data_IF_346982305043
#
_entry.id   IF_346982305043
#
_cell.length_a   1.000
_cell.length_b   1.000
_cell.length_c   1.000
_cell.angle_alpha   90.00
_cell.angle_beta   90.00
_cell.angle_gamma   90.00
#
_symmetry.space_group_name_H-M   'P 1'
#
loop_
_entity.id
_entity.type
_entity.pdbx_description
1 polymer ?
#
# COMPACT_ATOMS: atom_id res chain seq x y z
N UNK A 1 3.42 -12.54 34.85
CA UNK A 1 2.86 -11.70 33.84
C UNK A 1 3.33 -13.75 32.80
N UNK A 2 2.28 -13.62 31.85
CA UNK A 2 1.69 -14.98 31.37
C UNK A 2 2.35 -15.53 30.03
N UNK A 3 3.60 -14.69 29.81
CA UNK A 3 4.51 -14.55 28.86
C UNK A 3 3.45 -15.10 27.15
N UNK A 4 2.37 -14.28 26.85
CA UNK A 4 1.29 -14.13 25.72
C UNK A 4 1.93 -13.65 24.55
N UNK A 5 3.10 -12.51 24.83
CA UNK A 5 3.59 -11.76 24.22
C UNK A 5 5.41 -12.30 24.16
N UNK A 6 5.77 -12.17 22.64
CA UNK A 6 7.15 -13.02 22.47
C UNK A 6 7.64 -12.18 21.06
N UNK A 7 8.69 -11.64 20.82
CA UNK A 7 9.19 -10.61 20.52
C UNK A 7 10.69 -11.24 19.79
N UNK A 8 11.31 -11.54 18.71
CA UNK A 8 12.10 -11.82 18.07
C UNK A 8 12.64 -12.48 16.66
N UNK A 9 13.40 -13.16 16.24
CA UNK A 9 13.76 -13.30 14.67
C UNK A 9 12.39 -14.04 13.98
N UNK A 10 11.64 -13.14 12.86
CA UNK A 10 10.42 -13.71 12.40
C UNK A 10 10.64 -15.85 11.97
N UNK A 11 11.68 -15.80 11.96
CA UNK A 11 11.62 -17.79 11.55
C UNK A 11 11.69 -18.20 12.78
N UNK A 12 11.98 -17.85 14.02
CA UNK A 12 11.96 -18.88 15.50
C UNK A 12 10.42 -18.31 15.44
N UNK A 13 9.86 -16.92 15.64
CA UNK A 13 8.35 -16.92 16.12
C UNK A 13 7.93 -17.62 15.41
N UNK A 14 7.73 -17.60 13.93
CA UNK A 14 6.91 -18.37 13.38
C UNK A 14 6.76 -20.46 13.61
N UNK A 15 8.24 -20.38 14.03
CA UNK A 15 8.25 -22.21 14.42
C UNK A 15 7.88 -22.21 15.91
N UNK A 16 8.01 -21.31 16.42
CA UNK A 16 7.26 -21.38 18.02
C UNK A 16 5.91 -21.25 17.97
N UNK A 17 5.05 -20.56 16.68
CA UNK A 17 3.38 -20.34 16.97
C UNK A 17 3.71 -21.22 16.52
N UNK A 18 3.85 -22.31 15.14
CA UNK A 18 2.77 -23.15 14.67
C UNK A 18 3.20 -24.46 15.99
N UNK A 19 4.23 -24.97 16.68
CA UNK A 19 4.59 -25.54 17.41
C UNK A 19 3.49 -25.26 18.18
N UNK A 20 2.68 -24.23 18.96
CA UNK A 20 1.76 -23.85 19.95
C UNK A 20 0.55 -24.29 19.12
N UNK A 21 0.05 -23.71 18.26
CA UNK A 21 -0.70 -24.56 17.47
C UNK A 21 -0.96 -25.73 17.29
N UNK A 22 0.42 -26.86 17.15
CA UNK A 22 0.09 -28.83 17.28
C UNK A 22 -0.56 -28.87 18.73
N UNK A 23 0.09 -28.00 19.64
CA UNK A 23 -0.03 -28.47 20.84
C UNK A 23 -1.48 -28.02 21.69
N UNK A 24 -1.89 -26.54 20.76
CA UNK A 24 -3.65 -26.16 21.08
C UNK A 24 -4.13 -27.48 20.68
N UNK A 25 -3.97 -27.88 18.94
CA UNK A 25 -5.22 -28.59 18.26
C UNK A 25 -5.93 -29.88 19.42
N UNK A 26 -4.75 -30.43 20.08
CA UNK A 26 -5.80 -31.59 21.34
C UNK A 26 -6.74 -30.96 21.96
N UNK A 27 -6.97 -30.17 22.24
CA UNK A 27 -8.17 -29.35 22.75
C UNK A 27 -8.99 -28.19 21.81
N UNK A 28 -8.44 -27.75 21.04
CA UNK A 28 -9.08 -26.64 19.95
C UNK A 28 -8.40 -27.13 18.53
N UNK A 29 -9.86 -27.91 18.17
CA UNK A 29 -9.17 -28.28 16.82
C UNK A 29 -8.92 -27.28 15.68
N UNK A 30 -9.76 -26.19 15.94
CA UNK A 30 -9.49 -24.88 15.04
C UNK A 30 -8.60 -23.95 15.06
N UNK A 31 -7.81 -24.46 16.31
CA UNK A 31 -6.30 -22.91 16.38
C UNK A 31 -5.71 -22.84 15.20
N UNK A 32 -5.15 -22.00 14.89
CA UNK A 32 -4.64 -21.24 13.48
C UNK A 32 -3.92 -20.40 14.21
N UNK A 33 -2.38 -20.46 13.27
CA UNK A 33 -1.52 -19.92 13.52
C UNK A 33 -1.58 -17.90 12.27
N UNK A 34 -2.08 -16.86 12.77
CA UNK A 34 -2.41 -15.84 11.85
C UNK A 34 -1.43 -14.96 11.74
N UNK A 35 -0.80 -14.83 10.59
CA UNK A 35 0.13 -13.72 10.02
C UNK A 35 1.57 -14.53 9.49
N UNK A 36 1.03 -16.43 9.43
CA UNK A 36 2.83 -17.03 8.96
C UNK A 36 2.40 -16.37 7.33
N UNK A 37 1.20 -16.99 6.70
CA UNK A 37 1.13 -16.71 5.18
C UNK A 37 0.75 -15.23 4.60
N UNK A 38 -0.87 -14.81 5.98
CA UNK A 38 -1.42 -13.38 5.37
C UNK A 38 -0.86 -12.69 5.05
N UNK A 39 -1.30 -11.94 3.58
CA UNK A 39 -0.54 -10.60 2.70
C UNK A 39 1.17 -11.00 2.71
N UNK A 40 1.67 -12.14 2.65
CA UNK A 40 2.60 -12.34 2.61
C UNK A 40 4.07 -12.62 3.77
N UNK A 41 3.01 -12.42 4.55
CA UNK A 41 3.37 -12.76 5.92
C UNK A 41 3.47 -11.48 6.55
N UNK A 42 3.22 -11.50 8.16
CA UNK A 42 3.13 -10.54 8.81
C UNK A 42 4.27 -10.40 10.14
N UNK A 43 4.65 -9.15 10.15
CA UNK A 43 5.57 -9.27 11.16
C UNK A 43 4.82 -8.97 12.24
N UNK A 44 3.54 -9.25 12.90
CA UNK A 44 3.10 -9.40 13.99
C UNK A 44 1.98 -10.84 13.90
N UNK A 45 2.22 -11.44 14.28
CA UNK A 45 1.50 -13.12 13.97
C UNK A 45 1.12 -13.62 15.92
N UNK A 46 -0.83 -13.75 15.58
CA UNK A 46 -1.00 -14.36 16.75
C UNK A 46 -1.38 -16.09 16.48
N UNK A 47 -1.78 -16.46 18.00
CA UNK A 47 -1.94 -17.86 18.01
C UNK A 47 -3.65 -17.70 18.51
N UNK A 48 -4.09 -18.44 17.70
CA UNK A 48 -5.62 -18.48 17.45
C UNK A 48 -6.34 -19.63 18.36
N UNK A 49 -7.38 -19.48 18.98
CA UNK A 49 -7.76 -21.06 19.29
C UNK A 49 -8.63 -21.45 18.52
N UNK A 50 -9.21 -20.17 17.80
CA UNK A 50 -10.65 -20.93 16.98
C UNK A 50 -10.02 -20.09 15.33
N UNK A 51 -11.09 -20.51 14.33
CA UNK A 51 -10.52 -19.33 13.15
C UNK A 51 -10.80 -18.08 13.14
N UNK A 52 -9.82 -17.23 11.98
CA UNK A 52 -9.73 -16.41 11.98
C UNK A 52 -10.59 -15.15 11.90
N UNK A 53 -12.16 -15.79 11.76
CA UNK A 53 -13.62 -15.00 11.24
C UNK A 53 -14.06 -14.64 13.20
N UNK A 54 -13.92 -15.91 13.86
CA UNK A 54 -14.23 -15.41 14.82
C UNK A 54 -14.16 -14.81 16.01
N UNK A 55 -12.14 -14.87 15.78
CA UNK A 55 -11.65 -13.29 15.89
C UNK A 55 -12.00 -11.62 15.49
N UNK A 56 -12.82 -11.91 14.28
CA UNK A 56 -12.73 -10.47 13.69
C UNK A 56 -12.02 -10.88 12.06
N UNK A 57 -10.87 -11.66 12.72
CA UNK A 57 -9.88 -11.02 11.30
C UNK A 57 -10.08 -12.01 10.04
N UNK A 58 -9.78 -11.33 9.03
CA UNK A 58 -9.68 -12.07 7.45
C UNK A 58 -8.96 -13.32 7.15
N UNK A 59 -9.93 -14.10 6.60
CA UNK A 59 -9.02 -15.92 6.50
C UNK A 59 -7.77 -15.40 5.23
N UNK A 60 -8.42 -14.97 4.19
CA UNK A 60 -7.60 -14.23 3.26
C UNK A 60 -7.65 -12.89 3.05
N UNK A 61 -7.03 -12.11 3.70
CA UNK A 61 -6.66 -10.92 3.41
C UNK A 61 -6.01 -10.66 1.89
N UNK A 62 -6.34 -9.70 1.41
CA UNK A 62 -5.96 -8.97 0.26
C UNK A 62 -5.93 -7.65 0.11
N UNK A 63 -5.11 -7.32 -0.67
CA UNK A 63 -4.93 -5.79 -1.22
C UNK A 63 -5.81 -5.20 -2.08
N UNK A 64 -6.89 -4.78 -1.80
CA UNK A 64 -7.94 -4.61 -2.91
C UNK A 64 -7.32 -3.80 -3.93
N UNK A 65 -8.11 -4.33 -5.32
CA UNK A 65 -7.90 -4.21 -6.89
C UNK A 65 -8.09 -2.70 -7.10
N UNK A 66 -8.94 -1.97 -6.16
CA UNK A 66 -8.94 -0.29 -6.51
C UNK A 66 -7.54 0.16 -6.23
N UNK A 67 -7.03 -0.44 -4.94
CA UNK A 67 -5.94 0.40 -4.23
C UNK A 67 -4.76 0.16 -5.59
N UNK A 68 -4.77 -1.65 -5.69
CA UNK A 68 -3.57 -1.37 -7.05
C UNK A 68 -3.94 -0.88 -8.16
N UNK A 69 -4.63 -0.73 -8.61
CA UNK A 69 -5.11 0.13 -9.93
C UNK A 69 -4.98 1.69 -9.87
N UNK A 70 -5.38 2.22 -8.26
CA UNK A 70 -5.01 3.31 -8.23
C UNK A 70 -3.45 4.03 -7.94
N UNK A 71 -2.40 2.89 -7.34
CA UNK A 71 -1.34 3.07 -6.96
C UNK A 71 -0.54 2.79 -8.27
N UNK A 72 -0.91 1.84 -9.38
CA UNK A 72 0.33 1.77 -10.35
C UNK A 72 -0.55 2.06 -11.79
N UNK A 73 -1.23 2.69 -11.70
CA UNK A 73 -2.06 2.91 -13.24
C UNK A 73 -2.30 4.26 -13.37
N UNK A 74 -3.32 4.87 -12.56
CA UNK A 74 -4.07 5.99 -12.01
C UNK A 74 -2.88 7.03 -11.81
N UNK A 75 -1.88 7.07 -11.07
CA UNK A 75 -1.33 7.68 -10.22
C UNK A 75 0.19 8.07 -11.25
N UNK A 76 0.73 7.23 -11.68
CA UNK A 76 1.59 7.37 -13.26
C UNK A 76 1.30 8.45 -14.23
N UNK A 77 -0.13 8.02 -14.74
CA UNK A 77 -0.25 8.30 -16.33
C UNK A 77 -1.10 9.61 -15.27
N UNK A 78 -1.62 10.27 -14.25
CA UNK A 78 -1.49 11.77 -13.09
C UNK A 78 -0.83 12.49 -13.82
N UNK A 79 0.29 11.63 -13.13
CA UNK A 79 1.59 12.67 -12.95
C UNK A 79 2.30 12.66 -13.95
N UNK A 80 2.39 12.01 -15.22
CA UNK A 80 2.62 12.34 -16.92
C UNK A 80 1.75 13.87 -16.91
N UNK A 81 0.38 13.26 -17.11
CA UNK A 81 -0.23 14.38 -17.11
C UNK A 81 -0.30 15.72 -16.67
N UNK A 82 0.13 15.70 -15.53
CA UNK A 82 0.49 17.31 -14.75
C UNK A 82 1.60 17.54 -15.26
N UNK A 83 2.49 16.97 -15.55
CA UNK A 83 3.88 17.26 -16.04
C UNK A 83 3.83 17.51 -17.41
N UNK A 84 2.85 17.37 -18.63
CA UNK A 84 2.76 17.32 -19.82
C UNK A 84 2.11 19.29 -19.91
N UNK A 85 0.81 19.02 -19.34
CA UNK A 85 -0.07 20.60 -18.67
C UNK A 85 0.77 21.43 -18.23
N UNK A 86 1.67 21.50 -17.32
CA UNK A 86 2.91 22.31 -16.82
C UNK A 86 4.05 22.61 -18.17
N UNK A 87 4.26 22.08 -18.58
CA UNK A 87 4.86 22.49 -20.13
C UNK A 87 3.98 23.31 -21.07
N UNK A 88 2.69 22.62 -21.43
CA UNK A 88 1.82 23.10 -22.10
C UNK A 88 2.17 24.89 -21.77
N UNK A 89 1.35 24.51 -20.62
CA UNK A 89 1.02 26.04 -19.65
C UNK A 89 2.15 27.24 -20.20
N UNK A 90 3.63 26.88 -20.04
CA UNK A 90 5.02 27.19 -19.65
C UNK A 90 5.15 27.69 -21.28
N UNK A 91 5.34 26.76 -22.37
CA UNK A 91 4.86 26.62 -23.60
C UNK A 91 4.33 27.93 -24.33
N UNK A 92 2.58 28.04 -23.49
CA UNK A 92 1.89 28.92 -24.24
C UNK A 92 1.92 30.36 -23.41
N UNK A 93 2.48 30.21 -22.62
CA UNK A 93 2.96 31.64 -21.79
C UNK A 93 3.78 32.41 -22.84
N UNK A 94 5.16 31.93 -23.25
CA UNK A 94 6.58 32.21 -23.85
C UNK A 94 5.73 32.58 -25.27
N UNK A 95 5.17 32.04 -25.76
CA UNK A 95 4.45 32.58 -27.07
C UNK A 95 3.79 33.68 -27.28
N UNK A 96 3.26 33.80 -26.33
CA UNK A 96 1.99 34.79 -25.60
C UNK A 96 2.59 35.70 -25.04
N UNK A 97 3.84 35.98 -24.44
CA UNK A 97 4.78 37.00 -24.15
C UNK A 97 5.32 37.60 -25.27
N UNK A 98 5.90 36.34 -26.38
CA UNK A 98 6.54 37.29 -27.14
C UNK A 98 5.62 37.77 -28.27
N UNK A 99 4.41 37.70 -28.48
CA UNK A 99 3.64 38.48 -29.25
C UNK A 99 3.04 39.79 -28.92
N UNK A 100 2.61 39.72 -27.43
CA UNK A 100 2.52 40.80 -26.84
C UNK A 100 3.87 42.01 -26.88
N UNK A 101 4.91 41.69 -26.36
CA UNK A 101 5.90 42.38 -27.34
C UNK A 101 5.94 42.83 -28.84
N UNK A 102 5.82 41.83 -29.12
CA UNK A 102 5.77 42.44 -31.06
C UNK A 102 4.46 43.72 -31.44
N UNK A 103 3.20 43.23 -30.75
CA UNK A 103 2.55 44.40 -30.39
C UNK A 103 2.74 45.68 -30.04
N UNK A 104 3.77 45.74 -29.32
CA UNK A 104 4.10 46.84 -28.40
C UNK A 104 4.90 47.45 -29.39
N UNK A 105 6.26 46.82 -29.55
CA UNK A 105 6.70 47.29 -30.78
C UNK A 105 6.35 47.95 -32.22
N UNK A 106 5.55 47.65 -32.63
CA UNK A 106 4.38 47.70 -33.83
C UNK A 106 3.90 49.01 -33.39
N UNK A 107 3.02 49.16 -32.25
CA UNK A 107 2.61 50.43 -31.47
C UNK A 107 3.51 51.72 -31.45
N UNK A 108 4.57 51.36 -31.41
CA UNK A 108 5.47 52.71 -30.76
C UNK A 108 6.16 52.83 -32.03
N UNK A 109 6.06 52.16 -32.75
CA UNK A 109 6.98 52.68 -34.49
C UNK A 109 5.92 53.80 -35.63
N UNK A 110 4.72 53.55 -34.83
CA UNK A 110 3.24 54.30 -35.88
C UNK A 110 3.38 56.14 -34.64
#
# INVERSE_FOLDING_TARGET
PTDALIFGDRTQLVAAGQKRVQELKATYPDAYLYGEKELDGLHVMYVLLYSPQVHGLPSKPTVPATAVAWQDIIKPVGYAAAALAVVGLGLNYIVARANVNKEAEQKGKK
#
